data_IF_053737551047
#
_entry.id   IF_053737551047
#
_cell.length_a   1.000
_cell.length_b   1.000
_cell.length_c   1.000
_cell.angle_alpha   90.00
_cell.angle_beta   90.00
_cell.angle_gamma   90.00
#
_symmetry.space_group_name_H-M   'P 1'
#
loop_
_entity.id
_entity.type
_entity.pdbx_description
1 polymer ?
#
# COMPACT_ATOMS: atom_id res chain seq x y z
N UNK A 1 56.75 42.77 -1.98
CA UNK A 1 55.45 41.48 -2.43
C UNK A 1 54.67 41.80 -1.19
N UNK A 2 53.66 41.78 -1.56
CA UNK A 2 52.18 41.79 -1.26
C UNK A 2 51.50 40.30 -1.28
N UNK A 3 51.38 39.20 -0.23
CA UNK A 3 50.90 37.92 -0.41
C UNK A 3 49.03 38.31 -0.17
N UNK A 4 49.04 38.22 -1.23
CA UNK A 4 47.23 38.03 -1.35
C UNK A 4 46.42 36.85 -0.93
N UNK A 5 46.31 36.39 0.37
CA UNK A 5 45.04 35.46 1.00
C UNK A 5 44.04 35.25 0.26
N UNK A 6 43.91 34.18 -0.80
CA UNK A 6 42.53 34.33 -1.47
C UNK A 6 41.70 33.20 -0.10
N UNK A 7 40.15 33.18 0.01
CA UNK A 7 39.69 32.20 1.19
C UNK A 7 38.92 31.79 -0.38
N UNK A 8 38.76 30.12 -0.63
CA UNK A 8 37.62 29.71 -1.54
C UNK A 8 36.77 28.86 -0.49
N UNK A 9 35.51 29.25 -1.11
CA UNK A 9 34.36 29.04 -0.56
C UNK A 9 33.35 27.94 -1.51
N UNK A 10 33.21 26.90 -1.78
CA UNK A 10 32.84 25.66 -2.24
C UNK A 10 31.32 25.89 -1.76
N UNK A 11 30.45 26.17 -3.06
CA UNK A 11 28.60 26.46 -2.42
C UNK A 11 28.33 24.77 -2.40
N UNK A 12 27.72 24.89 -1.28
CA UNK A 12 27.01 23.48 -0.45
C UNK A 12 26.14 22.77 -1.75
N UNK A 13 26.16 21.79 -2.22
CA UNK A 13 25.06 21.41 -3.03
C UNK A 13 23.82 21.35 -2.57
N UNK A 14 22.89 21.75 -3.18
CA UNK A 14 20.95 21.98 -3.03
C UNK A 14 20.62 20.70 -3.24
N UNK A 15 20.83 19.80 -2.37
CA UNK A 15 19.74 18.04 -2.46
C UNK A 15 18.62 18.07 -1.77
N UNK A 16 17.62 18.10 -2.38
CA UNK A 16 15.98 18.03 -2.20
C UNK A 16 15.57 16.93 -2.49
N UNK A 17 14.36 16.33 -1.27
CA UNK A 17 13.37 15.00 -1.91
C UNK A 17 12.18 15.47 -1.75
N UNK A 18 11.42 15.82 -2.88
CA UNK A 18 10.09 15.92 -2.30
C UNK A 18 8.74 15.39 -2.55
N UNK A 19 7.47 15.00 -2.47
CA UNK A 19 6.37 14.29 -3.04
C UNK A 19 5.14 14.84 -2.70
N UNK A 20 4.49 13.57 -2.22
CA UNK A 20 3.05 13.32 -1.78
C UNK A 20 2.76 12.59 -1.02
N UNK A 21 1.98 12.72 0.29
CA UNK A 21 1.36 11.91 1.10
C UNK A 21 0.05 11.16 0.27
N UNK A 22 -0.18 10.14 -0.12
CA UNK A 22 -1.58 9.99 -0.91
C UNK A 22 -2.29 8.71 -0.35
N UNK A 23 -3.51 8.30 -0.14
CA UNK A 23 -4.07 7.23 0.21
C UNK A 23 -4.26 6.23 -0.99
N UNK A 24 -4.83 5.37 -1.08
CA UNK A 24 -4.99 4.21 -1.93
C UNK A 24 -6.09 4.90 -3.22
N UNK A 25 -6.59 5.45 -2.55
CA UNK A 25 -7.68 6.31 -3.96
C UNK A 25 -6.84 7.14 -4.64
N UNK A 26 -5.77 7.70 -4.50
CA UNK A 26 -4.96 8.76 -5.20
C UNK A 26 -5.59 9.96 -4.15
N UNK A 27 -5.88 10.00 -3.27
CA UNK A 27 -6.39 11.21 -2.45
C UNK A 27 -5.64 11.96 -1.57
N UNK A 28 -4.88 13.09 -1.87
CA UNK A 28 -3.88 13.83 -0.59
C UNK A 28 -4.48 13.42 1.11
N UNK A 29 -3.61 13.29 1.88
CA UNK A 29 -3.58 13.01 3.23
C UNK A 29 -2.91 13.71 3.62
N UNK A 30 -3.84 15.12 4.33
CA UNK A 30 -3.44 15.85 4.58
C UNK A 30 -2.75 15.75 6.02
N UNK A 31 -1.89 16.81 6.70
CA UNK A 31 -1.21 16.52 8.07
C UNK A 31 -0.84 15.38 8.53
N UNK A 32 -0.37 14.42 7.40
CA UNK A 32 0.86 13.29 7.72
C UNK A 32 1.98 13.70 8.16
N UNK A 33 2.14 12.88 8.91
CA UNK A 33 3.61 13.62 9.58
C UNK A 33 4.79 12.34 9.01
N UNK A 34 5.73 12.98 8.35
CA UNK A 34 7.04 12.57 7.30
C UNK A 34 8.13 12.89 8.37
N UNK A 35 9.07 11.65 8.56
CA UNK A 35 10.32 11.40 9.66
C UNK A 35 11.00 11.25 8.79
N UNK A 36 12.84 11.80 8.87
CA UNK A 36 13.78 11.20 7.91
C UNK A 36 14.83 11.23 8.93
N UNK A 37 15.61 9.74 9.08
CA UNK A 37 16.35 9.59 9.21
C UNK A 37 17.91 9.18 8.81
N UNK A 38 18.71 10.11 8.64
CA UNK A 38 20.03 9.40 7.96
C UNK A 38 20.77 8.77 8.66
N UNK A 39 22.30 7.84 7.79
CA UNK A 39 22.98 6.90 8.42
C UNK A 39 23.78 8.03 9.17
N UNK A 40 24.03 9.58 9.16
CA UNK A 40 24.96 10.40 9.55
C UNK A 40 24.34 10.58 10.99
N UNK A 41 23.19 10.80 11.26
CA UNK A 41 22.59 10.86 13.07
C UNK A 41 21.80 11.97 12.57
N UNK A 42 21.44 12.60 11.10
CA UNK A 42 20.28 13.65 11.23
C UNK A 42 19.04 13.23 11.58
N UNK A 43 17.94 13.78 11.27
CA UNK A 43 16.96 13.69 11.81
C UNK A 43 15.96 15.24 11.76
N UNK A 44 14.83 14.83 10.91
CA UNK A 44 14.31 15.60 10.42
C UNK A 44 12.53 15.55 10.39
N UNK A 45 11.91 16.40 10.60
CA UNK A 45 10.17 16.00 10.77
C UNK A 45 9.49 17.31 9.78
N UNK A 46 8.74 16.56 9.05
CA UNK A 46 7.77 17.35 8.26
C UNK A 46 6.15 17.23 8.36
N UNK A 47 5.05 17.76 8.31
CA UNK A 47 3.99 17.89 8.48
C UNK A 47 3.39 17.90 6.57
N UNK A 48 2.93 17.05 6.35
CA UNK A 48 2.43 16.99 4.83
C UNK A 48 1.16 18.53 4.98
N UNK A 49 1.31 18.92 3.59
CA UNK A 49 0.36 20.04 3.68
C UNK A 49 -0.90 20.19 3.01
N UNK A 50 -1.66 20.65 3.12
CA UNK A 50 -2.76 20.26 2.95
C UNK A 50 -3.30 19.21 1.12
N UNK A 51 -2.49 19.76 0.42
CA UNK A 51 -2.13 19.16 -1.01
C UNK A 51 -1.29 17.89 -0.83
N UNK A 52 -0.99 17.15 0.97
CA UNK A 52 -0.09 16.46 0.97
C UNK A 52 1.18 16.18 0.32
N UNK A 53 1.24 17.61 -0.14
CA UNK A 53 2.77 17.69 -0.54
C UNK A 53 3.49 17.81 0.81
N UNK A 54 5.40 17.25 0.68
CA UNK A 54 6.50 17.20 1.73
C UNK A 54 7.47 17.50 0.49
N UNK A 55 8.81 18.06 1.53
CA UNK A 55 10.05 18.74 0.89
C UNK A 55 11.34 18.69 2.08
N UNK A 56 12.13 18.17 2.14
CA UNK A 56 13.68 17.81 2.96
C UNK A 56 14.42 18.20 2.46
N UNK A 57 15.22 18.75 2.88
CA UNK A 57 17.12 19.57 2.32
C UNK A 57 17.31 17.71 2.70
N UNK A 58 18.65 17.36 1.81
CA UNK A 58 19.05 16.57 2.20
C UNK A 58 20.39 16.98 2.32
N UNK A 59 21.59 15.62 2.62
CA UNK A 59 22.70 15.78 2.76
C UNK A 59 23.37 14.99 1.55
N UNK A 60 24.76 14.92 1.10
CA UNK A 60 24.86 13.93 0.19
C UNK A 60 25.92 13.15 0.93
N UNK A 61 25.77 11.70 0.55
CA UNK A 61 26.33 10.76 0.40
C UNK A 61 25.62 10.08 1.71
N UNK A 62 24.16 10.57 2.29
CA UNK A 62 23.76 9.92 3.00
C UNK A 62 22.37 9.01 3.14
N UNK A 63 22.54 7.73 3.38
CA UNK A 63 21.51 6.82 3.38
C UNK A 63 19.95 7.73 4.52
N UNK A 64 18.72 7.45 3.70
CA UNK A 64 18.05 7.93 4.80
C UNK A 64 16.74 6.93 4.94
N UNK A 65 16.24 6.90 5.83
CA UNK A 65 15.01 6.17 5.84
C UNK A 65 13.83 7.07 6.31
N UNK A 66 12.69 6.97 5.68
CA UNK A 66 11.95 7.70 5.92
C UNK A 66 10.49 6.83 6.40
N UNK A 67 9.94 7.89 6.84
CA UNK A 67 8.33 7.12 7.60
C UNK A 67 7.33 8.21 7.49
N UNK A 68 6.24 7.89 6.81
CA UNK A 68 5.58 8.87 6.53
C UNK A 68 4.05 7.99 7.80
N UNK A 69 3.22 8.82 8.05
CA UNK A 69 1.91 8.13 9.02
C UNK A 69 0.95 9.31 9.16
N UNK A 70 -0.34 8.68 9.15
CA UNK A 70 -1.34 10.27 9.84
C UNK A 70 -2.21 9.08 10.66
N UNK A 71 -2.97 9.86 11.55
CA UNK A 71 -3.96 9.69 12.26
C UNK A 71 -5.13 8.51 11.13
N UNK A 72 -5.57 7.17 11.49
CA UNK A 72 -6.47 6.44 10.66
C UNK A 72 -5.92 5.83 9.31
N UNK A 73 -4.52 5.64 9.49
CA UNK A 73 -3.83 5.03 8.31
C UNK A 73 -2.65 4.74 8.99
N UNK A 74 -1.83 3.24 7.98
CA UNK A 74 -0.95 2.71 8.13
C UNK A 74 0.35 3.91 8.04
N UNK A 75 1.48 3.27 8.81
CA UNK A 75 2.52 4.06 8.76
C UNK A 75 3.41 3.11 7.67
N UNK A 76 4.05 4.14 6.16
CA UNK A 76 4.54 3.58 5.53
C UNK A 76 6.46 3.95 5.25
N UNK A 77 6.85 3.35 4.54
CA UNK A 77 8.47 3.35 4.86
C UNK A 77 8.97 3.27 3.79
N UNK A 78 10.04 4.38 3.22
CA UNK A 78 10.83 4.16 2.25
C UNK A 78 12.72 4.36 2.63
N UNK A 79 13.42 3.62 1.87
CA UNK A 79 14.35 3.90 1.92
C UNK A 79 15.18 4.74 0.75
N UNK A 80 16.08 5.82 1.01
CA UNK A 80 16.59 6.20 -0.44
C UNK A 80 18.35 6.98 0.14
N UNK A 81 19.24 6.46 -0.73
CA UNK A 81 20.33 7.62 -0.98
C UNK A 81 20.86 8.52 -2.01
N UNK A 82 21.38 9.70 -1.35
CA UNK A 82 21.77 10.91 -1.88
C UNK A 82 23.39 10.56 -2.41
N UNK A 83 23.78 9.74 -2.58
CA UNK A 83 25.21 9.63 -2.84
C UNK A 83 25.88 9.44 -3.89
N UNK A 84 25.10 9.64 -5.11
CA UNK A 84 25.32 10.29 -5.94
C UNK A 84 25.18 11.13 -6.76
N UNK A 85 24.88 12.21 -5.99
CA UNK A 85 24.85 13.51 -6.40
C UNK A 85 25.78 14.58 -6.51
N UNK A 86 26.45 14.67 -8.14
CA UNK A 86 27.35 15.44 -8.23
C UNK A 86 27.42 17.22 -8.34
N UNK A 87 25.98 17.47 -8.72
CA UNK A 87 25.28 18.58 -8.49
C UNK A 87 24.55 18.89 -8.08
N UNK A 88 23.32 20.27 -7.54
CA UNK A 88 22.23 20.05 -7.11
C UNK A 88 21.02 19.47 -7.91
N UNK A 89 20.57 18.47 -7.15
CA UNK A 89 19.28 17.73 -7.20
C UNK A 89 18.07 17.81 -6.63
N UNK A 90 16.75 17.28 -7.44
CA UNK A 90 15.24 17.39 -6.67
C UNK A 90 14.88 16.18 -6.99
N UNK A 91 14.65 15.43 -6.05
CA UNK A 91 14.45 13.77 -6.31
C UNK A 91 12.66 13.73 -5.75
N UNK A 92 11.92 12.77 -6.68
CA UNK A 92 10.55 12.28 -6.26
C UNK A 92 10.87 11.45 -5.12
N UNK A 93 9.67 11.12 -4.66
CA UNK A 93 9.49 9.70 -3.45
C UNK A 93 8.07 10.03 -3.13
N UNK A 94 6.82 9.22 -3.45
CA UNK A 94 5.51 9.28 -2.92
C UNK A 94 5.24 8.30 -1.73
N UNK A 95 4.18 8.86 -0.78
CA UNK A 95 4.34 7.60 0.12
C UNK A 95 2.84 7.38 -0.12
N UNK A 96 2.18 5.98 -0.40
CA UNK A 96 0.99 5.66 -0.10
C UNK A 96 0.70 4.98 1.06
N UNK A 97 -0.33 5.96 1.57
CA UNK A 97 -1.18 5.24 3.30
C UNK A 97 -2.12 4.39 3.09
N UNK A 98 -2.55 3.08 3.86
CA UNK A 98 -3.71 2.54 3.41
C UNK A 98 -4.45 2.80 4.96
N UNK A 99 -5.42 3.46 4.38
CA UNK A 99 -6.47 3.60 5.71
C UNK A 99 -6.53 2.67 6.54
N UNK A 100 -6.37 2.04 8.05
CA UNK A 100 -7.35 1.46 9.08
C UNK A 100 -8.69 1.54 9.22
N UNK A 101 -9.17 2.11 8.08
CA UNK A 101 -11.14 1.71 8.67
C UNK A 101 -12.11 1.27 7.57
N UNK A 102 -11.23 1.38 6.70
CA UNK A 102 -11.41 0.62 5.23
C UNK A 102 -11.27 -0.34 4.55
N UNK A 103 -11.92 -1.63 4.86
CA UNK A 103 -10.87 -2.71 4.11
C UNK A 103 -9.73 -2.35 3.00
N UNK A 104 -8.75 -3.08 3.21
CA UNK A 104 -7.51 -2.81 2.26
C UNK A 104 -7.55 -4.37 1.13
N UNK A 105 -7.77 -3.92 -0.20
CA UNK A 105 -7.47 -5.22 -1.00
C UNK A 105 -6.75 -5.39 -1.53
N UNK A 106 -6.22 -7.09 -1.15
CA UNK A 106 -4.79 -7.56 -1.62
C UNK A 106 -4.78 -7.82 -3.26
N UNK A 107 -4.40 -7.17 -3.86
CA UNK A 107 -4.72 -7.57 -5.35
C UNK A 107 -3.54 -8.70 -6.06
N UNK A 108 -3.51 -9.24 -6.89
CA UNK A 108 -2.59 -10.30 -7.23
C UNK A 108 -2.33 -11.74 -6.55
N UNK A 109 -3.13 -12.03 -5.67
CA UNK A 109 -3.43 -13.04 -5.04
C UNK A 109 -4.19 -14.39 -6.00
N UNK A 110 -3.43 -15.43 -6.21
CA UNK A 110 -3.64 -16.29 -7.31
C UNK A 110 -3.67 -17.72 -6.79
N UNK A 111 -5.18 -18.36 -6.64
CA UNK A 111 -4.76 -19.95 -6.23
C UNK A 111 -4.86 -20.76 -7.69
N UNK A 112 -4.81 -22.19 -7.43
CA UNK A 112 -4.92 -22.97 -8.42
C UNK A 112 -6.75 -23.48 -8.46
N UNK A 113 -6.85 -23.38 -9.80
CA UNK A 113 -8.84 -23.80 -9.85
C UNK A 113 -9.22 -24.89 -8.91
N UNK A 114 -10.28 -24.75 -8.23
CA UNK A 114 -10.97 -25.10 -7.25
C UNK A 114 -10.27 -25.58 -6.21
N UNK A 115 -9.21 -24.82 -5.47
CA UNK A 115 -8.32 -25.02 -4.37
C UNK A 115 -7.87 -24.08 -3.68
N UNK A 116 -7.30 -24.04 -2.30
CA UNK A 116 -6.43 -22.87 -1.35
C UNK A 116 -5.23 -22.59 -1.66
N UNK A 117 -4.72 -23.79 -2.73
CA UNK A 117 -3.28 -23.62 -2.86
C UNK A 117 -2.66 -22.10 -3.55
N UNK A 118 -2.34 -21.37 -3.15
CA UNK A 118 -1.62 -20.24 -3.44
C UNK A 118 -0.17 -20.52 -4.44
N UNK A 119 -0.61 -19.54 -5.57
CA UNK A 119 0.48 -20.21 -7.03
C UNK A 119 1.76 -18.81 -6.78
N UNK A 120 2.71 -19.62 -7.03
CA UNK A 120 4.32 -18.79 -7.13
C UNK A 120 3.81 -17.27 -7.32
N UNK A 121 2.94 -16.91 -8.13
CA UNK A 121 2.91 -15.75 -8.69
C UNK A 121 2.47 -14.76 -7.39
N UNK A 122 1.74 -15.24 -6.34
CA UNK A 122 0.75 -14.39 -5.26
C UNK A 122 2.50 -14.04 -4.22
N UNK A 123 3.41 -14.92 -4.80
CA UNK A 123 4.40 -14.48 -3.34
C UNK A 123 4.97 -13.44 -3.13
N UNK A 124 4.99 -12.07 -4.67
CA UNK A 124 5.22 -10.93 -4.00
C UNK A 124 4.05 -9.89 -3.41
N UNK A 125 2.85 -10.33 -3.84
CA UNK A 125 2.13 -9.35 -2.84
C UNK A 125 2.10 -9.86 -1.68
N UNK A 126 2.00 -11.07 -1.09
CA UNK A 126 2.28 -11.69 0.07
C UNK A 126 3.23 -11.23 1.09
N UNK A 127 4.32 -11.05 0.30
CA UNK A 127 6.13 -10.68 0.59
C UNK A 127 5.81 -9.18 1.01
N UNK A 128 5.07 -8.20 0.37
CA UNK A 128 4.54 -6.66 0.56
C UNK A 128 3.75 -6.69 1.62
N UNK A 129 2.82 -7.90 1.50
CA UNK A 129 1.80 -7.64 2.93
C UNK A 129 2.48 -7.76 4.14
N UNK A 130 3.19 -8.54 4.13
CA UNK A 130 3.87 -8.95 5.50
C UNK A 130 5.26 -7.95 5.74
N UNK A 131 5.52 -7.50 4.77
CA UNK A 131 6.19 -6.47 4.96
C UNK A 131 5.57 -5.20 5.54
N UNK A 132 4.42 -4.60 5.01
CA UNK A 132 3.54 -4.05 5.28
C UNK A 132 2.94 -3.97 7.09
N UNK A 133 2.94 -5.69 7.44
CA UNK A 133 2.94 -5.97 8.92
C UNK A 133 3.87 -6.05 10.30
N UNK A 134 5.08 -5.54 9.22
CA UNK A 134 6.19 -5.85 9.96
C UNK A 134 6.67 -3.95 10.61
N UNK A 135 6.18 -3.56 9.98
CA UNK A 135 6.37 -2.10 9.37
C UNK A 135 5.05 -1.02 10.51
N UNK A 136 3.90 -1.76 10.88
CA UNK A 136 2.59 -1.87 11.61
C UNK A 136 2.81 -2.95 12.49
N UNK A 137 3.81 -2.78 13.78
CA UNK A 137 3.72 -4.23 14.71
C UNK A 137 2.49 -4.10 15.88
N UNK A 138 1.43 -2.88 15.88
CA UNK A 138 0.42 -2.45 16.99
C UNK A 138 -0.49 -3.20 16.21
N UNK A 139 -0.90 -3.67 14.58
CA UNK A 139 -2.29 -3.65 13.68
C UNK A 139 -2.60 -5.47 13.72
N UNK A 140 -4.03 -5.65 14.18
CA UNK A 140 -4.29 -6.51 13.87
C UNK A 140 -4.97 -7.03 12.44
N UNK A 141 -5.43 -7.81 11.62
CA UNK A 141 -5.89 -8.05 11.08
C UNK A 141 -6.78 -9.08 10.62
N UNK A 142 -7.94 -9.05 9.98
CA UNK A 142 -8.50 -10.34 9.38
C UNK A 142 -8.36 -10.62 7.93
N UNK A 143 -7.79 -11.20 7.49
CA UNK A 143 -8.05 -11.57 6.22
C UNK A 143 -9.45 -12.44 5.80
N UNK A 144 -10.18 -11.52 5.30
CA UNK A 144 -11.39 -11.92 4.12
C UNK A 144 -11.20 -12.45 3.19
N UNK A 145 -11.57 -13.73 2.77
CA UNK A 145 -11.48 -14.51 1.34
C UNK A 145 -12.94 -13.88 0.53
N UNK A 146 -13.06 -14.31 -0.25
CA UNK A 146 -14.27 -14.26 -1.07
C UNK A 146 -14.39 -15.46 -2.64
N UNK A 147 -15.76 -15.41 -2.84
CA UNK A 147 -15.46 -16.69 -3.77
C UNK A 147 -16.52 -16.00 -5.23
N UNK A 148 -16.72 -15.98 -6.63
CA UNK A 148 -17.68 -16.11 -7.50
C UNK A 148 -18.81 -16.83 -6.63
N UNK A 149 -19.95 -16.44 -7.47
CA UNK A 149 -21.35 -17.11 -7.52
C UNK A 149 -21.39 -18.37 -7.94
N UNK A 150 -20.84 -19.19 -8.46
CA UNK A 150 -20.77 -20.35 -9.05
C UNK A 150 -20.04 -21.23 -7.69
N UNK A 151 -21.08 -22.21 -7.74
CA UNK A 151 -21.17 -23.32 -6.60
C UNK A 151 -22.55 -23.29 -6.00
N UNK A 152 -22.27 -24.23 -4.37
CA UNK A 152 -23.35 -23.96 -3.45
C UNK A 152 -22.62 -22.90 -2.35
N UNK A 153 -23.73 -22.28 -1.78
CA UNK A 153 -23.24 -21.24 -0.57
C UNK A 153 -22.20 -22.14 0.56
N UNK A 154 -22.69 -23.18 0.63
CA UNK A 154 -21.75 -23.55 1.91
C UNK A 154 -20.48 -24.60 0.91
N UNK A 155 -20.56 -24.55 -0.12
CA UNK A 155 -19.06 -24.81 -0.89
C UNK A 155 -18.33 -24.05 -0.88
N UNK A 156 -19.14 -22.61 -1.06
CA UNK A 156 -18.21 -21.38 -1.51
C UNK A 156 -17.53 -20.59 -0.12
N UNK A 157 -18.26 -20.58 1.00
CA UNK A 157 -17.86 -20.58 2.64
C UNK A 157 -16.42 -21.84 2.74
N UNK A 158 -16.94 -22.68 2.69
CA UNK A 158 -15.33 -23.92 2.78
C UNK A 158 -14.49 -23.10 2.04
N UNK A 159 -14.33 -23.26 0.84
CA UNK A 159 -13.79 -23.14 -0.36
C UNK A 159 -12.93 -20.93 -0.06
N UNK A 160 -13.76 -20.45 0.36
CA UNK A 160 -13.35 -18.98 0.47
C UNK A 160 -12.89 -19.25 2.30
N UNK A 161 -12.93 -19.44 3.21
CA UNK A 161 -11.96 -20.25 4.41
C UNK A 161 -11.24 -20.48 4.41
N UNK A 162 -10.74 -21.67 3.33
CA UNK A 162 -9.45 -22.24 2.99
C UNK A 162 -8.51 -21.36 2.53
N UNK A 163 -8.99 -20.56 1.73
CA UNK A 163 -8.03 -19.78 1.23
C UNK A 163 -8.11 -18.59 1.96
N UNK A 164 -8.49 -18.33 2.64
CA UNK A 164 -8.03 -16.97 3.76
C UNK A 164 -7.18 -17.89 4.72
N UNK A 165 -7.65 -19.21 4.96
CA UNK A 165 -6.44 -19.57 6.15
C UNK A 165 -4.91 -19.59 5.02
N UNK A 166 -4.89 -20.29 4.18
CA UNK A 166 -3.51 -20.10 3.64
C UNK A 166 -2.78 -18.74 3.24
N UNK A 167 -3.45 -18.01 2.94
CA UNK A 167 -2.58 -16.98 3.46
C UNK A 167 -2.18 -16.26 4.54
N UNK A 168 -3.24 -16.61 5.89
CA UNK A 168 -2.28 -16.49 7.31
C UNK A 168 -1.25 -17.55 7.21
N UNK A 169 -1.31 -18.73 6.88
CA UNK A 169 -0.47 -19.54 7.00
C UNK A 169 0.91 -19.30 6.63
N UNK A 170 0.79 -18.23 5.47
CA UNK A 170 2.00 -17.93 4.53
C UNK A 170 2.37 -16.81 5.64
N UNK A 171 1.78 -15.48 6.11
CA UNK A 171 2.38 -14.76 6.78
C UNK A 171 2.57 -14.92 8.24
N UNK A 172 2.74 -16.31 8.65
CA UNK A 172 2.55 -17.00 10.13
C UNK A 172 4.63 -17.06 9.81
N UNK A 173 4.66 -18.14 8.57
CA UNK A 173 5.72 -18.44 7.70
C UNK A 173 6.95 -17.10 7.75
N UNK A 174 6.63 -16.32 7.20
CA UNK A 174 6.99 -15.02 7.16
C UNK A 174 7.54 -14.41 8.17
N UNK A 175 7.10 -14.96 9.37
CA UNK A 175 7.31 -14.23 10.81
C UNK A 175 6.96 -13.28 11.51
N UNK A 176 4.87 -13.52 10.70
CA UNK A 176 4.40 -12.51 11.58
C UNK A 176 3.30 -13.49 12.69
N UNK A 177 3.34 -13.06 13.90
CA UNK A 177 2.48 -12.92 14.98
C UNK A 177 1.28 -13.69 14.74
N UNK A 178 0.80 -15.02 14.92
CA UNK A 178 -0.41 -15.55 14.59
C UNK A 178 -1.72 -15.06 15.84
N UNK A 179 -1.53 -14.08 16.56
CA UNK A 179 -2.00 -13.33 17.67
C UNK A 179 -2.68 -12.04 16.86
N UNK A 180 -1.99 -11.77 15.36
CA UNK A 180 -2.38 -10.52 15.07
C UNK A 180 -3.20 -10.75 13.88
N UNK A 181 -3.34 -12.40 13.78
CA UNK A 181 -3.82 -12.59 12.37
C UNK A 181 -5.49 -13.62 12.66
N UNK A 182 -6.44 -13.10 11.74
CA UNK A 182 -7.29 -13.84 12.03
C UNK A 182 -7.88 -13.87 10.45
N UNK A 183 -8.35 -15.06 9.77
CA UNK A 183 -9.22 -15.00 8.52
C UNK A 183 -10.84 -15.67 8.92
N UNK A 184 -11.57 -14.92 7.55
CA UNK A 184 -13.08 -15.13 7.54
C UNK A 184 -13.17 -15.38 5.96
N UNK A 185 -13.57 -16.60 5.59
CA UNK A 185 -14.63 -16.95 4.12
C UNK A 185 -15.58 -16.27 4.34
N UNK A 186 -15.99 -15.43 3.05
CA UNK A 186 -17.45 -15.16 2.98
C UNK A 186 -18.25 -16.03 2.00
N UNK A 187 -17.40 -16.40 1.49
CA UNK A 187 -18.21 -16.97 -0.18
C UNK A 187 -18.20 -15.68 -0.71
N UNK A 188 -19.51 -15.89 -1.15
CA UNK A 188 -20.10 -14.84 -2.32
C UNK A 188 -21.33 -13.83 -1.09
N UNK A 189 -21.55 -14.30 -0.10
CA UNK A 189 -22.44 -13.12 0.82
C UNK A 189 -22.16 -12.07 1.25
N UNK A 190 -20.24 -11.40 0.74
CA UNK A 190 -20.68 -10.18 0.44
C UNK A 190 -20.03 -9.80 -0.70
N UNK A 191 -21.04 -8.75 -1.32
CA UNK A 191 -20.51 -8.42 -3.03
C UNK A 191 -19.86 -7.48 -3.28
N UNK A 192 -19.20 -7.42 -4.04
CA UNK A 192 -18.24 -6.31 -4.19
C UNK A 192 -19.03 -4.93 -4.46
N UNK A 193 -18.54 -4.17 -3.57
CA UNK A 193 -18.71 -2.00 -4.29
C UNK A 193 -17.68 -1.83 -5.33
N UNK A 194 -18.24 -1.03 -6.27
CA UNK A 194 -18.01 -0.82 -7.54
C UNK A 194 -16.69 0.93 -6.75
N UNK A 195 -15.77 0.63 -6.22
CA UNK A 195 -14.60 1.72 -6.37
C UNK A 195 -14.64 3.02 -7.31
N UNK A 196 -14.29 4.20 -7.03
CA UNK A 196 -13.79 4.96 -7.83
C UNK A 196 -12.92 4.43 -8.60
N UNK A 197 -11.95 3.93 -8.58
CA UNK A 197 -10.88 3.32 -9.39
C UNK A 197 -11.39 2.55 -10.30
N UNK A 198 -12.23 1.20 -10.10
CA UNK A 198 -13.28 0.49 -10.98
C UNK A 198 -14.17 1.16 -11.81
N UNK A 199 -14.74 2.10 -11.36
CA UNK A 199 -15.45 2.79 -12.20
C UNK A 199 -15.10 3.68 -12.79
N UNK A 200 -13.58 3.93 -13.27
CA UNK A 200 -12.83 4.34 -13.95
C UNK A 200 -12.33 2.92 -15.07
N UNK A 201 -11.76 2.05 -14.91
CA UNK A 201 -11.95 0.72 -15.14
C UNK A 201 -12.92 0.09 -16.32
N UNK A 202 -14.57 0.41 -15.58
CA UNK A 202 -15.33 -0.23 -16.03
C UNK A 202 -16.11 0.86 -15.95
N UNK A 203 -15.98 1.33 -16.76
CA UNK A 203 -16.94 3.01 -17.09
C UNK A 203 -18.55 2.93 -17.03
N UNK A 204 -19.47 1.34 -17.62
CA UNK A 204 -20.19 0.64 -17.48
C UNK A 204 -20.73 0.00 -16.07
N UNK A 205 -20.07 0.51 -14.99
CA UNK A 205 -20.83 0.53 -13.19
C UNK A 205 -20.01 1.86 -12.95
N UNK A 206 -21.37 2.60 -12.29
CA UNK A 206 -21.35 3.35 -11.39
C UNK A 206 -20.22 3.32 -9.95
N UNK A 207 -19.47 4.22 -9.84
CA UNK A 207 -18.98 4.49 -8.81
C UNK A 207 -20.20 4.22 -7.37
N UNK A 208 -20.05 3.56 -6.21
CA UNK A 208 -21.10 2.88 -5.12
C UNK A 208 -22.02 1.94 -5.52
N UNK A 209 -21.92 1.22 -7.19
CA UNK A 209 -22.40 0.52 -7.28
C UNK A 209 -22.43 -1.06 -6.66
N UNK A 210 -23.24 -1.79 -5.93
CA UNK A 210 -22.87 -2.87 -5.52
C UNK A 210 -23.68 -3.67 -6.48
N UNK A 211 -22.22 -4.97 -6.71
CA UNK A 211 -22.46 -6.20 -7.98
C UNK A 211 -23.42 -7.46 -6.45
N UNK A 212 -24.11 -7.24 -6.29
CA UNK A 212 -25.01 -8.51 -5.74
C UNK A 212 -25.84 -9.29 -6.74
N UNK A 213 -26.49 -10.22 -6.52
CA UNK A 213 -26.99 -11.49 -7.26
C UNK A 213 -28.24 -10.43 -8.13
N UNK A 214 -29.08 -10.03 -7.36
CA UNK A 214 -29.93 -8.92 -8.03
C UNK A 214 -29.44 -7.96 -9.31
N UNK A 215 -28.63 -7.35 -8.61
CA UNK A 215 -27.76 -6.19 -9.92
C UNK A 215 -27.51 -6.97 -11.01
N UNK A 216 -26.08 -7.98 -10.83
CA UNK A 216 -25.80 -8.81 -11.88
C UNK A 216 -26.69 -9.33 -13.04
N UNK A 217 -27.51 -10.64 -12.30
CA UNK A 217 -28.89 -10.98 -13.31
C UNK A 217 -29.86 -9.63 -13.79
N UNK A 218 -29.45 -8.50 -14.03
CA UNK A 218 -30.15 -7.26 -14.26
C UNK A 218 -29.22 -6.82 -15.67
N UNK A 219 -28.26 -7.40 -15.99
CA UNK A 219 -26.75 -6.93 -16.98
C UNK A 219 -27.23 -7.95 -18.03
N UNK A 220 -26.03 -7.04 -19.18
CA UNK A 220 -25.92 -8.35 -20.42
C UNK A 220 -24.85 -9.48 -19.89
N UNK A 221 -25.52 -10.19 -20.57
CA UNK A 221 -24.14 -11.98 -20.67
C UNK A 221 -22.74 -11.26 -20.19
N UNK A 222 -22.39 -9.74 -21.22
CA UNK A 222 -21.11 -9.08 -21.21
C UNK A 222 -20.59 -8.50 -20.33
N UNK A 223 -21.42 -8.01 -19.52
CA UNK A 223 -21.22 -6.93 -18.49
C UNK A 223 -21.42 -7.74 -17.18
N UNK A 224 -22.03 -9.32 -16.90
CA UNK A 224 -22.36 -10.17 -16.35
C UNK A 224 -20.53 -10.49 -16.21
N UNK A 225 -20.40 -11.21 -17.25
CA UNK A 225 -18.92 -11.79 -16.92
C UNK A 225 -17.57 -10.65 -16.88
N UNK A 226 -17.97 -9.44 -16.65
CA UNK A 226 -17.10 -8.38 -15.89
C UNK A 226 -17.16 -8.23 -15.15
N UNK A 227 -18.20 -8.47 -14.42
CA UNK A 227 -18.96 -7.83 -13.07
C UNK A 227 -18.32 -9.33 -11.51
N UNK A 228 -18.17 -10.35 -12.38
CA UNK A 228 -17.21 -11.57 -12.02
C UNK A 228 -16.65 -11.91 -11.41
#
# INVERSE_FOLDING_TARGET
GYDHIYSFELPELQIWISGWVLDKDEEPVPNAVIRIVGNDGSNQKEIARNDGSFKFKLQRGVSYVMLAGAKGYLNAKQEFTSDTAEEDAEYGIDFILASITKPVVVDNIFYDFDKATLRPESKAALDELAQLLRDNPNVTIEMASHTDRKGSEDYNIDLSQRRAKSVIDYLIEAGISADRLQHQGYGESRPKTITKKLAREYPQFAEGTVLDEEFIETLSPEDQEAAD
#
